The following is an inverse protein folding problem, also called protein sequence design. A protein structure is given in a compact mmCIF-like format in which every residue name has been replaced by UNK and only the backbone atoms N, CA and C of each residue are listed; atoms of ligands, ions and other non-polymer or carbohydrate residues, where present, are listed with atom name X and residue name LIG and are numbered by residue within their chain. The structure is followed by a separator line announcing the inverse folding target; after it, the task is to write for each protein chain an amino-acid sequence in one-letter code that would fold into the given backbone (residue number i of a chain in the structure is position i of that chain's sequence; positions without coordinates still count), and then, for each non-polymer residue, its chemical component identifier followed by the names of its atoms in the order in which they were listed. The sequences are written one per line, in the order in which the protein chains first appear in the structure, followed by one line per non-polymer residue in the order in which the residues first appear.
data_IF_722314394883
#
_entry.id   IF_722314394883
#
_cell.length_a   1.000
_cell.length_b   1.000
_cell.length_c   1.000
_cell.angle_alpha   90.00
_cell.angle_beta   90.00
_cell.angle_gamma   90.00
#
_symmetry.space_group_name_H-M   'P 1'
#
loop_
_entity.id
_entity.type
_entity.pdbx_description
1 polymer ?
#
# COMPACT_ATOMS: atom_id res chain seq x y z
N UNK A 1 6.27 6.66 -8.92
CA UNK A 1 6.14 6.65 -7.33
C UNK A 1 5.49 8.39 -6.96
N UNK A 2 4.61 8.98 -6.55
CA UNK A 2 4.41 9.86 -6.45
C UNK A 2 4.41 10.53 -5.02
N UNK A 3 4.09 11.66 -4.57
CA UNK A 3 3.89 11.60 -2.87
C UNK A 3 2.74 12.02 -2.32
N UNK A 4 2.83 11.08 -1.39
CA UNK A 4 1.13 10.89 -0.93
C UNK A 4 1.38 11.01 0.92
N UNK A 5 0.78 11.44 1.75
CA UNK A 5 0.14 10.80 3.21
C UNK A 5 -0.63 9.89 3.62
N UNK A 6 -0.30 9.84 5.03
CA UNK A 6 -1.31 8.47 5.11
C UNK A 6 -2.87 8.96 5.20
N UNK A 7 -3.41 7.90 4.96
CA UNK A 7 -4.89 8.22 4.64
C UNK A 7 -5.08 8.50 3.20
N UNK A 8 -4.27 8.89 2.24
CA UNK A 8 -4.56 8.78 0.78
C UNK A 8 -4.64 8.33 -0.04
N UNK A 9 -5.50 8.08 -0.83
CA UNK A 9 -6.29 6.94 -1.78
C UNK A 9 -4.85 6.54 -2.74
N UNK A 10 -4.50 5.80 -2.97
CA UNK A 10 -3.41 5.18 -4.07
C UNK A 10 -4.32 4.33 -4.49
N UNK A 11 -3.24 4.25 -6.08
CA UNK A 11 -3.31 3.47 -6.86
C UNK A 11 -2.36 2.22 -6.84
N UNK A 12 -2.68 0.96 -6.93
CA UNK A 12 -2.04 -0.49 -6.69
C UNK A 12 -1.55 -0.73 -8.08
N UNK A 13 -0.29 -1.16 -8.48
CA UNK A 13 -0.41 -1.29 -10.30
C UNK A 13 0.84 -2.64 -10.27
N UNK A 14 0.39 -3.33 -11.31
CA UNK A 14 0.94 -4.39 -11.29
C UNK A 14 2.86 -4.35 -12.01
N UNK A 15 3.16 -5.32 -12.09
CA UNK A 15 4.56 -5.03 -12.86
C UNK A 15 4.88 -4.37 -14.54
N UNK A 16 3.26 -4.54 -15.32
CA UNK A 16 3.12 -3.91 -16.37
C UNK A 16 2.61 -2.78 -16.12
N UNK A 17 2.28 -1.84 -15.17
CA UNK A 17 2.04 -0.47 -14.79
C UNK A 17 0.46 -0.52 -14.87
N UNK A 18 -0.43 -1.98 -14.63
CA UNK A 18 -1.88 -1.98 -14.73
C UNK A 18 -2.16 -1.42 -13.75
N UNK A 19 -3.28 -0.99 -12.94
CA UNK A 19 -3.93 -0.73 -12.05
C UNK A 19 -4.92 -2.06 -11.02
N UNK A 20 -4.58 -2.27 -10.19
CA UNK A 20 -4.82 -3.75 -10.43
C UNK A 20 -6.09 -3.88 -8.74
N UNK A 21 -5.74 -2.43 -7.82
CA UNK A 21 -6.47 -2.37 -7.00
C UNK A 21 -6.24 -0.51 -6.45
N UNK A 22 -7.26 0.25 -5.62
CA UNK A 22 -6.65 0.99 -4.75
C UNK A 22 -7.38 0.93 -3.87
N UNK A 23 -6.52 1.57 -2.76
CA UNK A 23 -6.90 1.82 -1.36
C UNK A 23 -5.88 2.91 -0.55
N UNK A 24 -6.72 3.09 0.71
CA UNK A 24 -6.12 4.11 1.46
C UNK A 24 -5.08 4.22 2.30
N UNK A 25 -3.70 4.70 1.83
CA UNK A 25 -2.46 3.97 2.55
C UNK A 25 -2.10 4.56 4.21
N UNK A 26 -1.91 3.35 4.60
CA UNK A 26 -1.56 4.00 6.40
C UNK A 26 -0.18 4.77 6.17
N UNK A 27 0.90 4.57 5.66
CA UNK A 27 2.09 5.55 5.38
C UNK A 27 2.17 6.44 4.46
N UNK A 28 2.89 7.26 4.49
CA UNK A 28 3.44 8.31 3.67
C UNK A 28 4.26 7.85 2.30
N UNK A 29 4.81 7.87 1.21
CA UNK A 29 4.85 7.80 0.07
C UNK A 29 6.64 7.56 0.68
N UNK A 30 6.80 8.37 1.39
CA UNK A 30 8.65 8.17 1.95
C UNK A 30 8.92 7.48 2.85
N UNK A 31 8.00 7.06 3.60
CA UNK A 31 8.01 5.89 5.02
C UNK A 31 7.96 4.42 3.78
N UNK A 32 7.34 4.30 3.52
CA UNK A 32 6.82 3.28 2.43
C UNK A 32 8.66 2.47 1.24
N UNK A 33 8.97 3.48 1.12
CA UNK A 33 10.25 3.46 0.29
C UNK A 33 11.14 3.14 1.03
N UNK A 34 11.39 3.46 2.41
CA UNK A 34 12.32 2.96 3.30
C UNK A 34 11.93 1.66 4.16
N UNK A 35 10.88 1.05 4.10
CA UNK A 35 10.17 0.19 4.49
C UNK A 35 10.23 -1.12 3.45
N UNK A 36 10.61 -1.09 2.22
CA UNK A 36 9.82 -2.10 1.35
C UNK A 36 10.29 -3.04 1.08
N UNK A 37 10.13 -4.20 1.11
CA UNK A 37 11.00 -5.49 1.17
C UNK A 37 11.02 -5.69 2.96
N UNK A 38 11.21 -5.10 4.24
CA UNK A 38 10.81 -5.75 4.81
C UNK A 38 9.92 -6.32 5.85
N UNK A 39 10.43 -6.74 6.64
CA UNK A 39 8.83 -7.50 7.42
C UNK A 39 8.57 -6.38 8.22
N UNK A 40 7.02 -7.10 8.52
CA UNK A 40 6.14 -6.19 9.40
C UNK A 40 6.76 -5.79 10.77
N UNK A 41 7.28 -6.73 11.52
CA UNK A 41 7.88 -6.50 12.90
C UNK A 41 9.14 -5.82 12.93
N UNK A 42 9.70 -5.41 11.69
CA UNK A 42 11.18 -4.38 11.43
C UNK A 42 10.79 -2.62 10.79
N UNK A 43 9.47 -2.61 10.58
CA UNK A 43 8.70 -1.79 10.20
C UNK A 43 9.13 -0.42 11.60
N UNK A 44 8.66 -0.86 12.30
CA UNK A 44 8.67 0.07 13.52
C UNK A 44 9.66 0.72 14.21
N UNK A 45 10.83 -0.45 13.92
CA UNK A 45 11.87 -0.09 13.86
C UNK A 45 12.88 0.71 13.29
N UNK A 46 12.17 0.37 12.07
CA UNK A 46 13.08 1.58 10.94
C UNK A 46 12.46 3.03 10.86
N UNK A 47 10.66 3.02 10.90
CA UNK A 47 10.53 4.35 11.24
C UNK A 47 10.58 4.88 12.26
N UNK A 48 10.46 4.50 13.83
CA UNK A 48 10.70 4.73 14.99
C UNK A 48 9.15 5.13 15.26
N UNK A 49 8.25 4.57 14.89
CA UNK A 49 6.23 4.46 15.34
C UNK A 49 5.84 3.53 14.53
N UNK A 50 4.73 2.65 15.56
CA UNK A 50 3.81 2.27 15.06
C UNK A 50 2.69 2.37 14.17
N UNK A 51 2.57 2.38 12.79
CA UNK A 51 1.80 2.94 11.95
C UNK A 51 0.76 1.38 10.97
N UNK A 52 0.64 0.34 11.78
CA UNK A 52 -0.03 -1.04 11.79
C UNK A 52 1.07 -1.80 11.03
N UNK A 53 0.52 -3.21 10.61
CA UNK A 53 1.64 -4.31 10.03
C UNK A 53 1.47 -3.78 8.70
N UNK A 54 0.46 -3.22 7.90
CA UNK A 54 -0.25 -3.38 6.55
C UNK A 54 0.00 -1.64 5.69
N UNK A 55 0.53 -1.66 4.88
CA UNK A 55 0.92 -0.93 3.85
C UNK A 55 -0.76 -0.10 3.39
N UNK A 56 -1.52 -0.60 3.02
CA UNK A 56 -2.96 -0.78 3.09
C UNK A 56 -3.76 -1.98 3.81
N UNK A 57 -4.54 -1.45 4.48
CA UNK A 57 -5.23 -2.49 4.93
C UNK A 57 -6.20 -3.57 4.29
N UNK A 58 -7.10 -4.82 4.26
CA UNK A 58 -7.75 -4.93 3.17
C UNK A 58 -9.26 -4.56 3.11
N UNK A 59 -9.38 -4.41 4.51
CA UNK A 59 -10.90 -3.46 4.37
C UNK A 59 -10.90 -2.18 3.50
N UNK A 60 -9.44 -1.07 3.39
CA UNK A 60 -9.42 0.01 2.89
C UNK A 60 -8.97 -0.43 1.19
N UNK A 61 -8.77 -1.50 0.56
CA UNK A 61 -8.48 -2.24 -0.60
C UNK A 61 -9.44 -2.41 -1.22
N UNK A 62 -9.84 -1.66 -2.39
CA UNK A 62 -11.21 -2.19 -3.21
C UNK A 62 -10.06 -2.51 -4.55
N UNK A 63 -10.38 -3.95 -5.13
CA UNK A 63 -9.62 -4.03 -6.41
C UNK A 63 -10.51 -3.46 -7.61
N UNK A 64 -9.99 -3.45 -8.75
CA UNK A 64 -10.39 -2.70 -9.63
C UNK A 64 -9.94 -3.26 -10.97
N UNK A 65 -9.89 -4.60 -10.85
CA UNK A 65 -9.75 -5.45 -12.19
C UNK A 65 -10.92 -6.49 -12.30
N UNK A 66 -11.38 -6.11 -14.03
CA UNK A 66 -12.25 -7.17 -14.39
C UNK A 66 -12.46 -8.53 -14.51
N UNK A 67 -10.67 -9.17 -14.21
CA UNK A 67 -10.79 -10.76 -14.48
C UNK A 67 -11.13 -11.47 -13.10
N UNK A 68 -11.89 -11.15 -12.12
CA UNK A 68 -11.95 -11.37 -10.98
C UNK A 68 -14.00 -11.50 -10.84
N UNK A 69 -14.76 -11.13 -12.16
CA UNK A 69 -15.97 -11.98 -12.40
C UNK A 69 -16.34 -12.33 -14.07
N UNK A 70 -15.67 -13.16 -14.74
CA UNK A 70 -16.38 -14.11 -15.55
C UNK A 70 -16.67 -14.91 -14.98
N UNK A 71 -18.49 -15.25 -15.11
CA UNK A 71 -19.60 -16.09 -14.24
C UNK A 71 -19.13 -17.47 -14.56
#
# INVERSE_FOLDING_TARGET
VGAFDPGALVQVLDEAGREVARGLSNYAAPDIERIRGLRSWDIAAVLGFDGGAEVIHRDNLALTDETVCKP
#
